data_IF_107720568928
#
_entry.id   IF_107720568928
#
_cell.length_a   1.000
_cell.length_b   1.000
_cell.length_c   1.000
_cell.angle_alpha   90.00
_cell.angle_beta   90.00
_cell.angle_gamma   90.00
#
_symmetry.space_group_name_H-M   'P 1'
#
loop_
_entity.id
_entity.type
_entity.pdbx_description
1 polymer ?
#
# COMPACT_ATOMS: atom_id res chain seq x y z
N UNK A 1 -3.66 28.63 -26.84
CA UNK A 1 -4.04 28.02 -25.92
C UNK A 1 -4.10 25.88 -25.82
N UNK A 2 -3.55 25.92 -24.71
CA UNK A 2 -3.47 24.46 -23.97
C UNK A 2 -4.65 23.69 -24.23
N UNK A 3 -5.21 22.74 -24.65
CA UNK A 3 -6.31 22.17 -24.55
C UNK A 3 -6.37 20.50 -24.29
N UNK A 4 -6.67 20.55 -23.15
CA UNK A 4 -6.77 19.07 -22.47
C UNK A 4 -8.25 18.47 -22.49
N UNK A 5 -8.14 17.40 -23.21
CA UNK A 5 -9.19 16.64 -23.37
C UNK A 5 -9.48 15.09 -22.23
N UNK A 6 -10.39 14.88 -21.34
CA UNK A 6 -10.29 13.57 -20.56
C UNK A 6 -11.56 13.23 -20.47
N UNK A 7 -11.91 11.99 -20.38
CA UNK A 7 -12.63 11.33 -20.72
C UNK A 7 -13.26 10.23 -19.18
N UNK A 8 -14.51 10.67 -18.82
CA UNK A 8 -14.62 9.81 -17.40
C UNK A 8 -16.14 9.20 -17.78
N UNK A 9 -16.82 8.52 -16.19
CA UNK A 9 -18.12 8.76 -16.63
C UNK A 9 -18.90 9.33 -16.12
N UNK A 10 -20.46 8.95 -16.64
CA UNK A 10 -21.41 10.22 -16.74
C UNK A 10 -21.72 10.56 -15.52
N UNK A 11 -21.48 9.77 -14.38
CA UNK A 11 -21.79 9.24 -13.36
C UNK A 11 -20.65 10.11 -12.35
N UNK A 12 -19.36 9.67 -12.29
CA UNK A 12 -18.43 10.44 -11.97
C UNK A 12 -18.35 12.11 -11.92
N UNK A 13 -18.69 12.31 -13.05
CA UNK A 13 -19.17 14.18 -13.92
C UNK A 13 -19.82 14.66 -12.86
N UNK A 14 -21.25 14.06 -12.76
CA UNK A 14 -22.09 14.72 -12.14
C UNK A 14 -22.08 14.79 -10.81
N UNK A 15 -21.40 13.80 -10.05
CA UNK A 15 -20.87 14.01 -9.02
C UNK A 15 -20.37 15.07 -8.49
N UNK A 16 -18.70 14.76 -8.94
CA UNK A 16 -18.09 15.85 -8.65
C UNK A 16 -18.31 17.02 -9.29
N UNK A 17 -19.10 17.10 -9.89
CA UNK A 17 -19.90 18.91 -10.26
C UNK A 17 -20.59 19.22 -9.44
N UNK A 18 -21.59 18.28 -8.42
CA UNK A 18 -22.20 18.76 -7.60
C UNK A 18 -21.08 19.40 -6.35
N UNK A 19 -20.40 18.12 -5.96
CA UNK A 19 -19.19 19.26 -4.65
C UNK A 19 -18.79 19.95 -5.24
N UNK A 20 -17.92 20.10 -6.32
CA UNK A 20 -17.33 21.57 -6.94
C UNK A 20 -18.30 22.94 -6.58
N UNK A 21 -19.78 22.48 -7.43
CA UNK A 21 -20.81 23.40 -7.13
C UNK A 21 -21.03 24.19 -5.45
N UNK A 22 -21.18 22.81 -4.08
CA UNK A 22 -21.13 23.08 -3.23
C UNK A 22 -20.01 24.33 -2.65
N UNK A 23 -19.23 24.12 -3.16
CA UNK A 23 -17.87 24.40 -2.80
C UNK A 23 -17.68 25.96 -3.65
N UNK A 24 -18.36 26.34 -4.45
CA UNK A 24 -18.76 27.37 -5.02
C UNK A 24 -17.52 27.72 -6.23
N UNK A 25 -17.09 26.41 -6.74
CA UNK A 25 -16.18 26.49 -7.59
C UNK A 25 -16.80 25.52 -9.63
N UNK A 26 -16.04 26.06 -10.42
CA UNK A 26 -16.47 25.29 -11.57
C UNK A 26 -15.40 24.32 -11.89
N UNK A 27 -15.87 23.02 -12.36
CA UNK A 27 -15.17 21.91 -12.74
C UNK A 27 -13.91 22.21 -13.69
N UNK A 28 -13.52 23.65 -14.40
CA UNK A 28 -12.82 23.81 -15.16
C UNK A 28 -11.78 24.69 -14.11
N UNK A 29 -12.23 25.12 -13.32
CA UNK A 29 -11.49 25.44 -12.11
C UNK A 29 -11.13 24.41 -11.45
N UNK A 30 -11.45 23.68 -10.68
CA UNK A 30 -11.35 22.31 -9.60
C UNK A 30 -10.30 21.77 -10.71
N UNK A 31 -10.21 21.63 -11.91
CA UNK A 31 -9.18 20.84 -12.45
C UNK A 31 -7.79 21.97 -12.59
N UNK A 32 -7.90 23.07 -12.88
CA UNK A 32 -6.78 24.12 -12.66
C UNK A 32 -6.04 24.07 -12.12
N UNK A 33 -6.77 23.78 -10.80
CA UNK A 33 -6.36 24.00 -9.06
C UNK A 33 -5.50 23.02 -9.07
N UNK A 34 -6.05 21.62 -9.21
CA UNK A 34 -5.37 20.47 -9.61
C UNK A 34 -4.01 20.19 -10.35
N UNK A 35 -3.73 20.93 -11.03
CA UNK A 35 -2.81 21.03 -12.26
C UNK A 35 -1.61 22.10 -11.37
N UNK A 36 -2.16 23.03 -10.92
CA UNK A 36 -1.05 24.17 -10.24
C UNK A 36 -0.54 23.29 -9.28
N UNK A 37 -1.33 22.97 -8.31
CA UNK A 37 -1.13 22.26 -6.81
C UNK A 37 -0.17 21.27 -7.49
N UNK A 38 -0.48 20.14 -8.37
CA UNK A 38 0.89 19.58 -8.65
C UNK A 38 2.39 19.75 -9.39
N UNK A 39 2.00 21.01 -9.60
CA UNK A 39 3.22 21.42 -10.19
C UNK A 39 4.24 22.28 -8.81
N UNK A 40 3.51 22.84 -8.13
CA UNK A 40 3.70 23.73 -6.85
C UNK A 40 4.20 22.23 -6.06
N UNK A 41 3.87 20.94 -5.86
CA UNK A 41 4.23 20.17 -4.93
C UNK A 41 5.33 19.52 -5.30
N UNK A 42 5.23 19.62 -6.84
CA UNK A 42 6.49 18.45 -7.75
C UNK A 42 5.64 16.68 -6.99
N UNK A 43 4.17 16.75 -7.02
CA UNK A 43 3.87 15.59 -6.68
C UNK A 43 2.29 15.55 -6.89
N UNK A 44 1.76 14.53 -6.86
CA UNK A 44 -0.04 14.44 -6.54
C UNK A 44 -0.56 14.97 -5.73
N UNK A 45 -1.53 15.93 -5.65
CA UNK A 45 -2.14 16.69 -4.65
C UNK A 45 -2.92 16.42 -3.84
N UNK A 46 -2.82 14.52 -3.44
CA UNK A 46 -3.86 13.43 -2.72
C UNK A 46 -3.33 12.29 -2.19
N UNK A 47 -3.17 11.98 -0.96
CA UNK A 47 -2.49 10.53 -0.77
C UNK A 47 -2.85 9.52 -1.67
N UNK A 48 -1.93 8.68 -2.04
CA UNK A 48 -2.09 7.37 -3.01
C UNK A 48 -1.96 5.97 -2.05
N UNK A 49 -3.28 5.78 -1.47
CA UNK A 49 -3.23 5.05 -1.16
C UNK A 49 -4.20 3.71 -1.71
N UNK A 50 -3.39 2.40 -1.52
CA UNK A 50 -4.29 1.14 -2.63
C UNK A 50 -5.07 0.88 -0.72
N UNK A 51 -6.17 0.07 -1.35
CA UNK A 51 -7.25 0.05 -0.69
C UNK A 51 -6.60 -1.24 0.48
N UNK A 52 -5.90 -1.85 0.81
CA UNK A 52 -4.88 -2.93 1.20
C UNK A 52 -4.20 -2.71 2.47
N UNK A 53 -3.90 -1.86 2.38
CA UNK A 53 -2.49 -1.05 4.03
C UNK A 53 -4.24 -1.02 4.87
N UNK A 54 -3.96 -1.72 5.50
CA UNK A 54 -4.49 -1.83 6.82
C UNK A 54 -3.66 -1.67 8.01
N UNK A 55 -3.80 -0.36 8.14
CA UNK A 55 -2.66 0.66 8.85
C UNK A 55 -3.27 0.10 10.32
N UNK A 56 -2.75 -0.57 11.24
CA UNK A 56 -2.98 -0.78 12.26
C UNK A 56 -2.02 0.09 13.04
N UNK A 57 -2.40 1.42 14.04
CA UNK A 57 -2.17 2.31 14.39
C UNK A 57 -1.76 1.25 16.00
N UNK A 58 0.15 1.53 16.23
CA UNK A 58 -0.01 1.35 17.44
C UNK A 58 0.10 2.56 18.63
N UNK A 59 0.00 2.40 19.60
CA UNK A 59 -0.09 3.57 20.82
C UNK A 59 0.93 4.10 20.76
N UNK A 60 1.69 4.23 20.18
CA UNK A 60 3.51 4.30 20.56
C UNK A 60 3.82 5.53 19.11
N UNK A 61 2.79 5.61 18.15
CA UNK A 61 3.03 6.28 16.95
C UNK A 61 4.01 5.31 15.60
N UNK A 62 4.33 4.65 16.13
CA UNK A 62 5.22 3.26 15.09
C UNK A 62 3.70 2.65 14.11
N UNK A 63 4.06 2.83 12.73
CA UNK A 63 3.40 1.59 11.78
C UNK A 63 4.04 0.17 11.48
N UNK A 64 3.24 -0.30 11.59
CA UNK A 64 3.71 -2.11 11.09
C UNK A 64 3.04 -1.88 9.49
N UNK A 65 4.09 -2.40 8.49
CA UNK A 65 3.28 -2.79 7.25
C UNK A 65 3.50 -3.62 7.55
N UNK A 66 2.12 -4.22 7.80
CA UNK A 66 2.15 -6.15 7.53
C UNK A 66 1.42 -6.08 6.42
N UNK A 67 2.41 -6.41 5.56
CA UNK A 67 1.92 -7.22 3.96
C UNK A 67 1.15 -8.24 4.44
N UNK A 68 0.36 -8.77 3.74
CA UNK A 68 -0.42 -9.59 3.44
C UNK A 68 0.16 -11.10 2.81
N UNK A 69 0.64 -12.05 3.45
CA UNK A 69 1.29 -13.26 2.74
C UNK A 69 0.90 -13.37 1.48
N UNK A 70 0.06 -13.58 1.20
CA UNK A 70 -0.71 -13.58 -0.57
C UNK A 70 0.40 -12.86 -1.27
N UNK A 71 1.14 -11.67 -0.73
CA UNK A 71 1.81 -11.28 -2.07
C UNK A 71 3.25 -11.71 -2.30
N UNK A 72 3.48 -12.44 -1.39
CA UNK A 72 4.65 -13.76 -1.23
C UNK A 72 4.57 -14.22 -2.11
N UNK A 73 6.27 -14.79 -3.36
CA UNK A 73 5.75 -15.58 -4.07
C UNK A 73 6.01 -16.90 -3.31
N UNK A 74 5.26 -18.16 -3.76
CA UNK A 74 5.01 -19.76 -3.63
C UNK A 74 5.57 -20.33 -2.39
N UNK A 75 6.87 -20.16 -2.55
CA UNK A 75 8.12 -20.54 -1.91
C UNK A 75 7.91 -19.70 -0.53
N UNK A 76 7.66 -18.38 -0.33
CA UNK A 76 7.99 -17.71 0.80
C UNK A 76 6.65 -17.64 1.81
N UNK A 77 5.37 -17.97 1.18
CA UNK A 77 4.05 -18.67 1.63
C UNK A 77 4.41 -20.17 2.18
N UNK A 78 5.05 -20.76 1.34
CA UNK A 78 4.87 -22.42 1.74
C UNK A 78 5.89 -22.97 3.14
N UNK A 79 7.21 -21.60 3.41
CA UNK A 79 8.23 -21.58 4.28
C UNK A 79 7.54 -20.94 5.39
N UNK A 80 6.95 -19.82 4.69
CA UNK A 80 6.01 -19.46 6.37
C UNK A 80 4.99 -20.60 6.70
N UNK A 81 3.93 -21.23 5.82
CA UNK A 81 2.89 -21.79 6.67
C UNK A 81 3.53 -23.20 7.52
N UNK A 82 4.65 -23.98 6.98
CA UNK A 82 5.41 -24.89 6.95
C UNK A 82 6.00 -24.60 8.94
N UNK A 83 6.72 -23.30 8.74
CA UNK A 83 7.33 -22.75 10.00
C UNK A 83 6.07 -22.66 11.17
N UNK A 84 4.80 -22.21 10.67
CA UNK A 84 3.44 -22.11 11.56
C UNK A 84 3.11 -23.35 12.62
N UNK A 85 3.09 -24.49 11.02
CA UNK A 85 2.57 -25.77 11.67
C UNK A 85 3.87 -26.70 12.37
N UNK A 86 5.06 -26.42 12.46
CA UNK A 86 6.08 -26.30 13.37
C UNK A 86 5.91 -26.00 14.31
N UNK A 87 5.49 -24.75 14.52
CA UNK A 87 5.84 -23.84 16.17
C UNK A 87 4.57 -24.15 16.84
N UNK A 88 3.63 -24.86 16.11
CA UNK A 88 1.98 -25.39 16.80
C UNK A 88 2.68 -26.84 16.99
N UNK A 89 2.93 -27.91 16.51
CA UNK A 89 3.46 -29.10 16.85
C UNK A 89 4.33 -29.46 18.00
N UNK A 90 5.76 -28.50 17.77
CA UNK A 90 6.60 -28.79 18.54
C UNK A 90 7.25 -27.90 19.84
N UNK A 91 6.37 -26.74 19.59
CA UNK A 91 6.67 -25.28 20.44
C UNK A 91 7.58 -24.33 19.68
N UNK A 92 7.97 -23.46 20.64
CA UNK A 92 8.62 -22.98 20.64
C UNK A 92 10.23 -23.37 20.95
N UNK A 93 10.58 -23.94 20.52
CA UNK A 93 12.29 -24.51 20.74
C UNK A 93 13.11 -23.47 20.96
N UNK A 94 13.71 -22.90 21.81
CA UNK A 94 14.85 -21.75 21.74
C UNK A 94 16.06 -21.72 20.76
N UNK A 95 15.88 -21.07 19.56
CA UNK A 95 17.41 -21.17 18.79
C UNK A 95 18.63 -20.58 19.49
N UNK A 96 19.56 -21.89 19.78
CA UNK A 96 20.81 -21.39 20.17
C UNK A 96 21.69 -20.65 19.07
N UNK A 97 21.01 -20.96 17.93
CA UNK A 97 21.47 -20.64 16.08
C UNK A 97 21.46 -18.75 16.57
N UNK A 98 22.24 -18.17 15.87
CA UNK A 98 22.03 -16.90 15.39
C UNK A 98 21.50 -16.64 14.34
N UNK A 99 21.00 -15.51 14.50
CA UNK A 99 20.11 -15.18 12.81
C UNK A 99 21.26 -15.33 11.51
N UNK A 100 22.09 -14.81 11.56
CA UNK A 100 22.94 -14.74 10.29
C UNK A 100 23.56 -16.38 9.58
N UNK A 101 23.56 -16.98 10.66
CA UNK A 101 23.58 -18.74 10.64
C UNK A 101 22.01 -19.21 9.88
N UNK A 102 21.35 -18.67 10.57
CA UNK A 102 19.97 -19.68 10.17
C UNK A 102 19.97 -19.03 8.32
N UNK A 103 20.16 -17.18 8.22
CA UNK A 103 20.24 -17.53 6.95
C UNK A 103 20.95 -17.77 5.93
N UNK A 104 22.50 -18.20 6.07
CA UNK A 104 23.56 -18.72 5.44
C UNK A 104 22.94 -20.28 5.51
N UNK A 105 22.02 -20.77 6.29
CA UNK A 105 21.82 -22.17 5.90
C UNK A 105 20.83 -22.35 4.92
N UNK A 106 19.50 -21.36 5.34
CA UNK A 106 18.61 -21.66 4.33
C UNK A 106 18.43 -21.29 2.61
N UNK A 107 20.09 -20.38 2.33
CA UNK A 107 20.26 -19.94 1.04
C UNK A 107 20.72 -20.95 0.70
N UNK A 108 21.45 -22.19 1.15
CA UNK A 108 22.77 -22.92 0.69
C UNK A 108 21.85 -23.91 0.34
N UNK A 109 20.24 -24.46 1.30
CA UNK A 109 19.27 -25.23 1.40
C UNK A 109 18.48 -25.47 0.34
N UNK A 110 18.52 -23.85 -0.58
CA UNK A 110 17.59 -23.65 -2.02
C UNK A 110 18.01 -23.06 -2.74
N UNK A 111 19.48 -23.13 -2.95
CA UNK A 111 20.28 -22.87 -4.07
C UNK A 111 20.25 -23.96 -5.02
#
# INVERSE_FOLDING_TARGET
MSQIAVRVDDKLKKDATEVFSELGLDMTTAVKLFLKQSVLTRSIPFELKLNTDYEIDLENGDYIRTRGIDEYNEITQNAFKESIEKYENEGITKCSESVDEYFERMVRENA
#
